data_IF_622308238327
#
_entry.id   IF_622308238327
#
_cell.length_a   1.000
_cell.length_b   1.000
_cell.length_c   1.000
_cell.angle_alpha   90.00
_cell.angle_beta   90.00
_cell.angle_gamma   90.00
#
_symmetry.space_group_name_H-M   'P 1'
#
loop_
_entity.id
_entity.type
_entity.pdbx_description
1 polymer ?
#
# COMPACT_ATOMS: atom_id res chain seq x y z
N UNK A 1 -21.58 -28.77 16.97
CA UNK A 1 -20.38 -29.29 17.31
C UNK A 1 -19.75 -28.89 15.29
N UNK A 2 -18.59 -28.55 15.58
CA UNK A 2 -17.61 -28.49 14.63
C UNK A 2 -16.90 -27.06 15.09
N UNK A 3 -15.91 -27.28 16.13
CA UNK A 3 -14.82 -26.05 16.54
C UNK A 3 -13.56 -26.72 14.97
N UNK A 4 -13.60 -25.99 14.66
CA UNK A 4 -12.41 -25.48 13.31
C UNK A 4 -11.33 -24.99 13.90
N UNK A 5 -10.15 -25.78 14.38
CA UNK A 5 -8.75 -25.28 15.17
C UNK A 5 -7.81 -24.83 14.21
N UNK A 6 -7.88 -23.61 14.30
CA UNK A 6 -6.77 -23.02 13.04
C UNK A 6 -5.66 -22.96 13.29
N UNK A 7 -4.86 -24.16 12.81
CA UNK A 7 -2.82 -24.85 13.96
C UNK A 7 -1.96 -23.72 12.85
N UNK A 8 -1.02 -22.65 13.51
CA UNK A 8 -0.35 -22.10 12.72
C UNK A 8 0.86 -22.58 13.29
N UNK A 9 1.52 -23.32 12.23
CA UNK A 9 3.18 -23.77 12.60
C UNK A 9 3.93 -22.81 11.86
N UNK A 10 4.81 -21.90 12.08
CA UNK A 10 5.78 -21.69 11.58
C UNK A 10 7.18 -21.10 12.69
N UNK A 11 7.37 -22.05 13.02
CA UNK A 11 8.98 -22.10 13.60
C UNK A 11 10.00 -22.50 12.80
N UNK A 12 10.59 -21.37 12.44
CA UNK A 12 12.02 -21.56 11.69
C UNK A 12 13.32 -22.40 12.51
N UNK A 13 12.93 -23.69 12.39
CA UNK A 13 14.51 -24.23 12.87
C UNK A 13 15.71 -23.93 12.60
N UNK A 14 16.13 -22.76 13.46
CA UNK A 14 17.61 -22.88 13.13
C UNK A 14 18.33 -24.17 13.49
N UNK A 15 18.73 -25.13 12.52
CA UNK A 15 19.95 -25.69 12.17
C UNK A 15 21.23 -25.42 12.95
N UNK A 16 21.50 -25.86 13.96
CA UNK A 16 22.70 -25.42 14.49
C UNK A 16 24.14 -26.16 13.86
N UNK A 17 24.91 -25.43 13.50
CA UNK A 17 25.86 -25.75 12.92
C UNK A 17 26.96 -26.97 13.64
N UNK A 18 27.10 -28.01 12.85
CA UNK A 18 28.07 -28.90 13.80
C UNK A 18 29.35 -28.37 13.44
N UNK A 19 29.87 -28.17 14.72
CA UNK A 19 31.91 -27.87 14.46
C UNK A 19 32.06 -28.98 15.56
N UNK A 20 32.96 -29.78 15.31
CA UNK A 20 33.41 -31.08 16.15
C UNK A 20 34.35 -30.73 16.76
N UNK A 21 34.61 -30.54 18.28
CA UNK A 21 35.58 -29.75 19.16
C UNK A 21 35.00 -30.28 20.30
N UNK A 22 35.22 -31.11 21.55
CA UNK A 22 34.61 -31.01 22.69
C UNK A 22 35.66 -30.11 23.37
N UNK A 23 34.37 -29.01 24.37
CA UNK A 23 34.74 -28.84 25.90
C UNK A 23 33.20 -28.54 26.37
N UNK A 24 33.49 -29.18 27.41
CA UNK A 24 32.03 -29.53 27.87
C UNK A 24 31.91 -28.55 29.24
N UNK A 25 31.86 -27.40 28.88
CA UNK A 25 30.85 -25.96 29.98
C UNK A 25 29.47 -26.69 29.54
N UNK A 26 28.94 -26.79 30.94
CA UNK A 26 27.23 -26.57 30.50
C UNK A 26 26.69 -25.61 30.22
N UNK A 27 26.29 -25.59 29.06
CA UNK A 27 25.59 -24.34 28.50
C UNK A 27 24.46 -24.49 29.43
N UNK A 28 24.27 -23.51 30.36
CA UNK A 28 22.61 -23.38 30.91
C UNK A 28 21.67 -23.23 30.07
N UNK A 29 20.78 -23.57 29.68
CA UNK A 29 19.89 -23.31 28.82
C UNK A 29 18.71 -22.82 29.43
N UNK A 30 19.40 -21.34 28.79
CA UNK A 30 18.84 -20.11 29.66
C UNK A 30 17.17 -19.94 29.37
N UNK A 31 16.34 -19.71 29.96
CA UNK A 31 14.71 -19.47 29.95
C UNK A 31 14.95 -18.40 28.80
N UNK A 32 13.80 -18.82 27.68
CA UNK A 32 13.54 -17.74 26.60
C UNK A 32 11.71 -18.41 26.09
N UNK A 33 11.63 -16.76 25.61
CA UNK A 33 10.80 -16.57 24.41
C UNK A 33 10.28 -16.38 23.17
N UNK A 34 9.42 -17.03 22.31
CA UNK A 34 9.44 -16.67 20.79
C UNK A 34 8.25 -16.05 20.61
N UNK A 35 7.95 -14.84 19.89
CA UNK A 35 6.75 -14.54 20.01
C UNK A 35 6.84 -14.85 18.26
N UNK A 36 5.36 -14.62 17.15
CA UNK A 36 5.17 -14.20 15.87
C UNK A 36 4.88 -13.27 16.13
N UNK A 37 4.10 -11.93 16.84
CA UNK A 37 4.16 -11.06 16.54
C UNK A 37 4.39 -10.14 18.59
N UNK A 38 4.56 -8.78 18.71
CA UNK A 38 5.23 -8.08 19.66
C UNK A 38 4.34 -6.75 19.73
N UNK A 39 3.30 -7.24 19.04
CA UNK A 39 2.41 -5.92 18.82
C UNK A 39 0.72 -7.07 18.53
N UNK A 40 -0.29 -5.86 18.98
CA UNK A 40 -1.67 -6.78 18.27
C UNK A 40 -2.39 -5.65 18.97
N UNK A 41 -3.25 -5.19 17.89
CA UNK A 41 -4.15 -3.79 17.53
C UNK A 41 -5.92 -4.44 18.54
N UNK A 42 -7.10 -3.73 18.46
CA UNK A 42 -8.29 -4.28 18.67
C UNK A 42 -9.18 -3.07 18.23
N UNK A 43 -10.06 -3.41 17.55
CA UNK A 43 -11.42 -2.41 17.21
C UNK A 43 -11.67 -1.91 18.55
N UNK A 44 -12.59 -0.94 19.15
CA UNK A 44 -13.20 -0.19 19.89
C UNK A 44 -14.69 -1.36 20.33
N UNK A 45 -14.74 -1.87 19.51
CA UNK A 45 -15.74 -3.00 20.01
C UNK A 45 -15.52 -4.15 20.60
N UNK A 46 -14.28 -4.49 20.69
CA UNK A 46 -13.15 -5.21 20.94
C UNK A 46 -13.10 -6.90 19.83
N UNK A 47 -12.47 -7.60 20.72
CA UNK A 47 -12.46 -8.67 19.77
C UNK A 47 -11.41 -10.09 20.68
N UNK A 48 -11.11 -11.30 19.29
CA UNK A 48 -10.37 -12.07 19.94
C UNK A 48 -8.76 -12.07 18.61
N UNK A 49 -7.58 -11.93 18.98
CA UNK A 49 -6.61 -12.46 18.21
C UNK A 49 -5.42 -13.74 19.01
N UNK A 50 -4.57 -14.28 17.95
CA UNK A 50 -4.16 -15.21 18.06
C UNK A 50 -2.26 -14.82 17.92
N UNK A 51 -1.98 -15.31 18.67
CA UNK A 51 0.10 -15.31 18.78
C UNK A 51 0.64 -16.50 18.88
N UNK A 52 1.34 -16.49 17.89
CA UNK A 52 1.68 -18.01 18.20
C UNK A 52 3.32 -17.02 19.49
N UNK A 53 3.17 -18.80 20.25
CA UNK A 53 4.12 -18.41 21.29
C UNK A 53 4.91 -19.76 21.74
N UNK A 54 6.04 -19.72 21.43
CA UNK A 54 7.29 -20.43 21.76
C UNK A 54 7.69 -19.98 23.25
N UNK A 55 7.96 -20.98 24.29
CA UNK A 55 8.63 -21.34 25.45
C UNK A 55 9.54 -22.44 26.05
N UNK A 56 10.73 -22.06 25.98
CA UNK A 56 11.67 -23.70 26.25
C UNK A 56 11.63 -23.98 27.75
N UNK A 57 10.33 -23.36 28.73
CA UNK A 57 10.05 -23.33 29.89
C UNK A 57 8.79 -23.91 30.32
N UNK A 58 8.01 -24.28 30.85
CA UNK A 58 6.22 -24.79 31.91
C UNK A 58 6.29 -23.65 32.74
N UNK A 59 4.87 -23.06 32.61
CA UNK A 59 4.12 -22.27 33.74
C UNK A 59 5.08 -20.80 32.84
N UNK A 60 4.27 -20.37 32.16
CA UNK A 60 4.76 -19.15 31.27
C UNK A 60 3.24 -18.05 31.95
N UNK A 61 4.07 -17.56 32.97
CA UNK A 61 3.24 -16.63 33.71
C UNK A 61 2.77 -15.20 32.60
N UNK A 62 1.11 -14.70 32.92
CA UNK A 62 1.07 -13.97 31.77
C UNK A 62 0.11 -12.75 32.54
N UNK A 63 1.07 -11.71 32.37
CA UNK A 63 0.45 -10.16 33.20
C UNK A 63 -0.13 -9.71 32.21
N UNK A 64 -1.60 -9.12 32.39
CA UNK A 64 -2.16 -8.52 31.34
C UNK A 64 -2.99 -7.34 31.67
N UNK A 65 -3.57 -5.90 30.85
CA UNK A 65 -4.85 -5.21 31.07
C UNK A 65 -6.00 -5.93 31.92
N UNK A 66 -6.68 -5.42 32.60
CA UNK A 66 -8.20 -6.18 33.15
C UNK A 66 -8.71 -6.24 31.98
N UNK A 67 -8.77 -5.29 30.82
CA UNK A 67 -9.73 -5.56 29.47
C UNK A 67 -9.39 -6.62 28.32
N UNK A 68 -8.64 -7.23 28.94
CA UNK A 68 -8.02 -8.57 27.93
C UNK A 68 -8.20 -9.43 28.46
N UNK A 69 -8.68 -10.67 27.91
CA UNK A 69 -8.11 -12.08 28.85
C UNK A 69 -7.15 -12.86 28.15
N UNK A 70 -6.05 -13.54 27.87
CA UNK A 70 -5.35 -14.14 28.03
C UNK A 70 -5.41 -15.59 28.07
N UNK A 71 -5.29 -16.32 27.06
CA UNK A 71 -5.13 -17.84 27.47
C UNK A 71 -3.97 -18.69 26.43
N UNK A 72 -3.38 -19.48 27.27
CA UNK A 72 -2.17 -20.03 26.34
C UNK A 72 -2.62 -21.54 26.34
N UNK A 73 -2.81 -22.13 25.04
CA UNK A 73 -2.88 -23.51 24.70
C UNK A 73 -2.01 -23.46 23.32
N UNK A 74 -1.67 -24.98 23.72
CA UNK A 74 -1.40 -25.87 22.19
C UNK A 74 0.15 -24.56 21.34
N UNK A 75 1.24 -23.62 21.84
CA UNK A 75 1.82 -23.07 22.03
C UNK A 75 1.34 -21.73 21.03
N UNK A 76 -0.30 -21.26 21.24
CA UNK A 76 -0.65 -19.86 20.53
C UNK A 76 -1.48 -19.69 22.49
N UNK A 77 -1.00 -17.97 22.17
CA UNK A 77 -1.88 -17.22 22.90
C UNK A 77 -3.12 -16.48 22.61
N UNK A 78 -4.20 -17.30 22.61
CA UNK A 78 -5.63 -16.41 22.41
C UNK A 78 -5.79 -14.98 23.26
N UNK A 79 -5.76 -13.94 22.76
CA UNK A 79 -5.92 -12.62 23.40
C UNK A 79 -7.22 -12.45 23.14
N UNK A 80 -8.18 -11.93 24.17
CA UNK A 80 -9.47 -11.52 23.95
C UNK A 80 -9.39 -10.03 24.54
N UNK A 81 -10.21 -9.10 23.70
CA UNK A 81 -10.16 -7.46 24.04
C UNK A 81 -12.01 -7.59 24.69
N UNK A 82 -12.26 -7.04 25.59
CA UNK A 82 -13.48 -6.34 25.66
C UNK A 82 -13.84 -5.23 24.57
N UNK A 83 -15.33 -4.88 24.75
CA UNK A 83 -15.06 -3.38 23.88
C UNK A 83 -14.43 -2.24 24.40
N UNK A 84 -13.93 -1.35 24.03
CA UNK A 84 -13.42 -0.06 25.03
C UNK A 84 -14.59 0.89 24.56
N UNK A 85 -15.30 0.92 26.47
CA UNK A 85 -16.32 2.01 26.05
C UNK A 85 -15.32 3.20 26.36
N UNK A 86 -14.40 3.57 26.42
CA UNK A 86 -13.78 5.31 25.94
C UNK A 86 -13.88 5.82 24.70
N UNK A 87 -13.88 7.35 25.01
CA UNK A 87 -13.79 8.25 23.58
C UNK A 87 -12.72 8.44 23.44
N UNK A 88 -10.99 7.67 23.58
CA UNK A 88 -10.22 7.47 22.92
C UNK A 88 -9.63 6.04 23.15
N UNK A 89 -8.62 5.79 22.45
CA UNK A 89 -7.97 4.88 22.36
C UNK A 89 -7.18 4.39 23.28
N UNK A 90 -6.87 3.10 23.67
CA UNK A 90 -6.44 2.44 25.22
C UNK A 90 -5.43 1.58 24.82
N UNK A 91 -4.33 1.75 25.75
CA UNK A 91 -2.66 1.03 24.99
C UNK A 91 -2.36 0.33 26.48
N UNK A 92 -1.91 -0.90 26.12
CA UNK A 92 -1.84 -1.47 27.38
C UNK A 92 -0.18 -3.11 26.96
N UNK A 93 0.25 -3.85 27.76
CA UNK A 93 0.98 -4.54 26.92
C UNK A 93 0.48 -6.44 27.69
N UNK A 94 0.89 -7.48 26.93
CA UNK A 94 0.62 -8.08 27.58
C UNK A 94 2.08 -8.52 28.44
N UNK A 95 2.62 -8.65 29.32
CA UNK A 95 4.19 -9.35 29.45
C UNK A 95 3.57 -10.69 30.18
N UNK A 96 4.85 -11.44 28.99
CA UNK A 96 4.75 -13.17 29.20
C UNK A 96 6.44 -13.34 30.07
N UNK A 97 6.55 -13.66 31.00
CA UNK A 97 7.78 -14.23 31.39
C UNK A 97 7.68 -15.75 32.33
N UNK A 98 9.18 -16.19 31.84
CA UNK A 98 9.52 -17.74 32.18
C UNK A 98 10.59 -17.70 33.07
N UNK A 99 11.03 -18.66 33.96
CA UNK A 99 11.86 -18.50 34.64
C UNK A 99 11.90 -20.13 34.94
N UNK A 100 13.60 -20.28 35.53
CA UNK A 100 14.33 -21.84 36.30
C UNK A 100 14.32 -21.86 37.80
N UNK A 101 13.81 -20.28 38.35
CA UNK A 101 14.26 -20.43 39.74
C UNK A 101 15.71 -19.86 40.30
N UNK A 102 16.56 -19.44 39.10
CA UNK A 102 17.67 -19.11 39.04
C UNK A 102 17.49 -17.40 38.31
N UNK A 103 17.21 -17.69 36.77
CA UNK A 103 17.21 -16.85 35.74
C UNK A 103 15.27 -16.43 35.23
N UNK A 104 15.73 -15.43 34.33
CA UNK A 104 14.22 -15.48 33.84
C UNK A 104 14.02 -14.73 32.46
N UNK A 105 13.46 -14.76 31.82
CA UNK A 105 13.36 -14.40 30.49
C UNK A 105 11.75 -13.56 30.61
N UNK A 106 12.10 -12.34 29.82
CA UNK A 106 10.62 -11.74 29.86
C UNK A 106 10.57 -11.27 28.17
N UNK A 107 8.94 -10.93 27.90
CA UNK A 107 8.80 -10.46 26.31
C UNK A 107 7.12 -9.85 26.52
N UNK A 108 7.10 -9.26 25.50
CA UNK A 108 6.03 -8.09 25.89
C UNK A 108 5.50 -8.56 24.60
N UNK A 109 4.04 -8.18 24.33
CA UNK A 109 3.22 -7.79 23.24
C UNK A 109 2.64 -6.11 23.87
N UNK A 110 2.73 -5.53 22.75
CA UNK A 110 2.27 -4.60 23.00
C UNK A 110 0.74 -4.54 22.62
N UNK A 111 -0.24 -4.18 23.11
CA UNK A 111 -2.07 -4.01 22.82
C UNK A 111 -2.41 -2.44 22.83
N UNK A 112 -3.12 -2.49 21.20
CA UNK A 112 -3.42 -0.89 21.27
C UNK A 112 -5.36 -1.27 21.26
N UNK A 113 -5.87 -0.53 21.51
CA UNK A 113 -7.48 -0.83 21.14
C UNK A 113 -8.19 0.96 20.99
N UNK A 114 -8.49 0.83 20.05
CA UNK A 114 -9.07 1.90 19.34
C UNK A 114 -10.50 2.20 20.49
N UNK A 115 -10.84 3.60 19.98
CA UNK A 115 -12.06 4.04 20.55
C UNK A 115 -13.23 3.11 19.76
N UNK A 116 -14.47 3.50 20.37
CA UNK A 116 -15.98 3.05 19.40
C UNK A 116 -16.24 3.80 18.29
N UNK A 117 -16.74 3.48 17.50
CA UNK A 117 -16.72 4.22 16.45
C UNK A 117 -16.18 4.62 15.32
N UNK A 118 -15.75 3.16 14.77
CA UNK A 118 -15.46 2.92 13.64
C UNK A 118 -15.45 2.80 12.39
N UNK A 119 -15.46 3.41 11.45
CA UNK A 119 -15.98 4.22 9.97
C UNK A 119 -15.72 2.91 9.58
N UNK A 120 -16.61 2.32 8.45
CA UNK A 120 -16.41 1.22 7.33
C UNK A 120 -16.71 1.77 6.13
N UNK A 121 -14.80 1.83 5.73
CA UNK A 121 -14.73 2.33 4.52
C UNK A 121 -15.81 1.84 3.34
N UNK A 122 -15.67 0.25 3.57
CA UNK A 122 -16.10 -0.83 2.59
C UNK A 122 -17.87 -0.53 2.09
N UNK A 123 -18.48 -0.18 3.04
CA UNK A 123 -19.86 -0.24 2.95
C UNK A 123 -20.70 -0.14 2.17
N UNK A 124 -20.44 0.62 1.18
CA UNK A 124 -21.04 0.74 -0.12
C UNK A 124 -20.24 -0.01 -1.58
N UNK A 125 -18.82 0.12 -1.81
CA UNK A 125 -17.68 -0.41 -2.73
C UNK A 125 -16.73 -0.82 -2.10
N UNK A 126 -15.98 -1.48 -2.30
CA UNK A 126 -14.79 -2.46 -1.75
C UNK A 126 -13.52 -1.24 -3.10
N UNK A 127 -12.19 -1.21 -2.77
CA UNK A 127 -11.56 -0.07 -3.76
C UNK A 127 -10.16 -0.41 -3.37
N UNK A 128 -8.86 -0.55 -4.14
CA UNK A 128 -7.67 -0.73 -3.77
C UNK A 128 -7.00 0.82 -3.06
N UNK A 129 -8.05 1.78 -3.13
CA UNK A 129 -7.70 3.17 -1.92
C UNK A 129 -8.69 3.42 -0.91
N UNK A 130 -7.97 3.71 -0.35
CA UNK A 130 -9.37 4.61 1.14
C UNK A 130 -8.87 5.88 1.05
N UNK A 131 -9.62 6.89 1.01
CA UNK A 131 -9.76 8.26 1.33
C UNK A 131 -10.04 8.42 3.18
N UNK A 132 -9.19 8.91 3.96
CA UNK A 132 -9.71 8.85 5.38
C UNK A 132 -8.88 10.16 6.09
N UNK A 133 -9.37 10.31 7.22
CA UNK A 133 -9.10 12.16 8.10
C UNK A 133 -7.70 11.35 8.86
N UNK A 134 -7.61 12.28 9.63
CA UNK A 134 -6.51 12.16 10.84
C UNK A 134 -7.53 11.80 11.93
N UNK A 135 -6.61 11.21 13.22
CA UNK A 135 -7.44 10.74 14.16
C UNK A 135 -8.47 9.84 14.21
N UNK A 136 -8.76 9.11 12.81
CA UNK A 136 -9.83 8.68 12.53
C UNK A 136 -9.52 6.90 12.99
N UNK A 137 -10.93 6.40 13.41
CA UNK A 137 -10.65 4.51 13.49
C UNK A 137 -11.75 4.09 12.28
N UNK A 138 -10.85 3.32 11.34
CA UNK A 138 -11.59 2.47 10.25
C UNK A 138 -11.63 1.19 10.03
N UNK A 139 -12.34 0.48 9.29
CA UNK A 139 -12.42 -0.43 8.49
C UNK A 139 -12.83 -0.82 6.99
N UNK A 140 -11.82 -2.03 6.53
CA UNK A 140 -12.75 -2.32 5.19
C UNK A 140 -12.75 -3.97 5.11
N UNK A 141 -13.35 -4.66 4.10
CA UNK A 141 -12.97 -5.46 3.71
C UNK A 141 -11.45 -6.21 2.92
N UNK A 142 -11.26 -7.05 3.54
CA UNK A 142 -10.01 -7.70 3.12
C UNK A 142 -10.22 -9.12 2.53
N UNK A 143 -11.22 -9.91 3.05
CA UNK A 143 -11.77 -11.03 2.21
C UNK A 143 -12.07 -11.13 0.86
N UNK A 144 -11.80 -9.87 0.19
CA UNK A 144 -11.79 -9.60 -1.38
C UNK A 144 -10.98 -8.67 -2.30
N UNK A 145 -10.52 -9.01 -2.79
CA UNK A 145 -9.21 -8.33 -3.86
C UNK A 145 -9.75 -7.11 -4.82
N UNK A 146 -9.45 -5.88 -4.76
CA UNK A 146 -9.76 -4.45 -5.45
C UNK A 146 -10.72 -3.97 -4.80
N UNK A 147 -11.64 -4.07 -6.07
CA UNK A 147 -13.05 -3.43 -6.12
C UNK A 147 -13.85 -4.72 -6.24
N UNK A 148 -13.95 -5.77 -5.88
CA UNK A 148 -14.52 -6.49 -5.73
C UNK A 148 -16.03 -7.19 -6.29
N UNK A 149 -15.38 -6.82 -7.74
CA UNK A 149 -16.25 -6.84 -8.94
C UNK A 149 -15.76 -7.77 -10.07
N UNK A 150 -16.97 -8.44 -10.29
CA UNK A 150 -15.94 -8.67 -11.86
C UNK A 150 -15.64 -7.99 -12.68
N UNK A 151 -14.13 -8.28 -13.24
CA UNK A 151 -13.63 -8.19 -14.30
C UNK A 151 -14.32 -8.95 -15.31
N UNK A 152 -14.78 -9.72 -15.32
CA UNK A 152 -15.60 -11.15 -15.87
C UNK A 152 -14.19 -11.14 -17.09
N UNK A 153 -13.74 -11.09 -17.50
CA UNK A 153 -12.99 -10.97 -18.20
C UNK A 153 -11.28 -11.51 -18.01
N UNK A 154 -10.58 -10.97 -16.66
CA UNK A 154 -8.86 -11.54 -16.54
C UNK A 154 -8.70 -12.50 -15.93
N UNK A 155 -7.77 -13.18 -16.97
CA UNK A 155 -6.91 -14.37 -16.67
C UNK A 155 -6.53 -14.74 -14.68
N UNK A 156 -6.36 -13.74 -14.68
CA UNK A 156 -5.64 -13.24 -13.03
C UNK A 156 -7.10 -13.60 -12.04
N UNK A 157 -8.33 -13.17 -12.23
CA UNK A 157 -9.45 -13.75 -11.77
C UNK A 157 -9.72 -15.14 -11.79
N UNK A 158 -10.08 -15.39 -13.27
CA UNK A 158 -10.23 -17.02 -13.69
C UNK A 158 -8.73 -17.93 -12.77
N UNK A 159 -7.55 -17.43 -12.42
CA UNK A 159 -6.82 -18.03 -11.75
C UNK A 159 -7.13 -18.36 -10.48
N UNK A 160 -7.00 -17.45 -10.07
CA UNK A 160 -6.60 -16.55 -8.58
C UNK A 160 -7.95 -16.34 -7.61
N UNK A 161 -8.82 -16.43 -8.34
CA UNK A 161 -10.31 -15.76 -7.75
C UNK A 161 -10.68 -14.72 -7.30
N UNK A 162 -11.85 -13.97 -7.02
CA UNK A 162 -12.03 -12.41 -6.10
C UNK A 162 -11.52 -12.71 -4.41
N UNK A 163 -12.14 -13.70 -4.27
CA UNK A 163 -11.85 -13.62 -2.91
C UNK A 163 -10.09 -13.82 -2.45
N UNK A 164 -10.21 -13.42 -1.09
CA UNK A 164 -8.55 -13.67 -1.04
C UNK A 164 -8.55 -14.68 0.38
N UNK A 165 -7.87 -15.87 0.35
CA UNK A 165 -7.64 -16.80 1.06
C UNK A 165 -6.44 -16.86 1.21
N UNK A 166 -6.43 -17.55 2.79
CA UNK A 166 -5.38 -18.09 3.85
C UNK A 166 -4.89 -17.02 4.20
N UNK A 167 -5.61 -15.70 4.34
CA UNK A 167 -5.63 -14.33 5.41
C UNK A 167 -5.02 -14.59 6.53
N UNK A 168 -4.31 -14.20 7.24
CA UNK A 168 -3.65 -14.64 8.73
C UNK A 168 -3.74 -13.29 9.44
N UNK A 169 -2.94 -12.08 8.73
CA UNK A 169 -2.82 -10.98 9.63
C UNK A 169 -2.61 -10.28 8.54
N UNK A 170 -2.68 -9.04 8.83
CA UNK A 170 -2.21 -7.27 8.49
C UNK A 170 -0.69 -6.69 8.86
N UNK A 171 -0.51 -6.24 7.99
CA UNK A 171 0.80 -5.53 8.25
C UNK A 171 0.87 -3.80 7.17
N UNK A 172 1.08 -2.68 8.08
CA UNK A 172 2.08 -1.43 7.41
C UNK A 172 3.16 -1.94 6.43
N UNK A 173 2.71 -1.85 5.35
CA UNK A 173 4.20 -1.76 4.42
C UNK A 173 4.89 -0.71 4.74
N UNK A 174 4.31 0.36 4.40
CA UNK A 174 4.78 1.48 4.52
C UNK A 174 4.23 2.71 4.46
N UNK A 175 4.66 4.00 5.21
CA UNK A 175 3.68 5.50 5.33
C UNK A 175 4.96 6.40 5.02
N UNK A 176 4.43 7.13 4.81
CA UNK A 176 4.90 8.66 4.18
C UNK A 176 4.22 9.84 3.69
N UNK A 177 5.23 10.81 4.37
CA UNK A 177 4.82 12.39 3.95
C UNK A 177 5.60 12.64 2.74
N UNK A 178 5.24 14.08 2.32
CA UNK A 178 6.06 14.69 1.09
C UNK A 178 6.85 15.37 1.54
N UNK A 179 7.32 15.37 3.14
CA UNK A 179 8.06 16.86 3.31
C UNK A 179 9.81 16.26 3.33
N UNK A 180 10.08 15.10 2.95
CA UNK A 180 11.64 15.03 3.20
C UNK A 180 12.47 14.14 4.34
N UNK A 181 11.39 14.49 5.38
CA UNK A 181 12.21 13.86 7.10
C UNK A 181 11.33 12.63 7.77
N UNK A 182 11.93 11.69 7.52
CA UNK A 182 11.78 10.18 8.10
C UNK A 182 11.18 10.49 9.18
N UNK A 183 11.54 11.44 10.64
CA UNK A 183 11.00 11.30 11.77
C UNK A 183 9.50 12.42 11.70
N UNK A 184 8.80 12.77 10.02
CA UNK A 184 7.51 13.25 10.45
C UNK A 184 6.78 12.08 9.72
N UNK A 185 6.85 11.12 9.03
CA UNK A 185 6.78 9.96 7.94
C UNK A 185 6.56 8.40 9.45
N UNK A 186 5.88 9.30 10.24
CA UNK A 186 5.20 8.06 11.30
C UNK A 186 4.04 8.94 11.86
N UNK A 187 3.18 8.13 12.41
CA UNK A 187 2.25 8.86 12.81
C UNK A 187 1.47 9.01 11.73
N UNK A 188 1.51 8.39 10.28
CA UNK A 188 0.11 8.73 9.30
C UNK A 188 -1.06 7.48 10.31
N UNK A 189 -0.46 5.96 10.20
CA UNK A 189 -1.25 5.27 10.65
C UNK A 189 -0.86 4.90 12.26
N UNK A 190 -1.72 4.91 13.28
CA UNK A 190 -1.27 4.55 14.67
C UNK A 190 -1.59 3.61 14.94
N UNK A 191 -0.11 2.83 15.13
CA UNK A 191 0.05 0.93 15.73
C UNK A 191 0.05 0.06 14.65
N UNK A 192 -0.28 -0.87 14.65
CA UNK A 192 -0.03 -1.86 13.60
C UNK A 192 -1.90 -2.33 12.84
N UNK A 193 -2.31 -2.67 11.84
CA UNK A 193 -2.86 -2.88 11.09
C UNK A 193 -3.81 -4.10 11.83
N UNK A 194 -4.89 -4.54 12.45
CA UNK A 194 -5.01 -5.64 12.69
C UNK A 194 -6.23 -6.04 11.54
N UNK A 195 -5.78 -7.80 11.27
CA UNK A 195 -6.66 -8.18 10.54
C UNK A 195 -7.78 -9.04 11.34
N UNK A 196 -8.77 -9.12 10.79
CA UNK A 196 -9.99 -10.43 11.90
C UNK A 196 -11.43 -10.04 10.45
N UNK A 197 -11.52 -11.71 10.73
CA UNK A 197 -13.13 -12.14 10.11
C UNK A 197 -13.31 -11.36 8.82
N UNK A 198 -12.21 -11.65 8.25
CA UNK A 198 -12.31 -10.91 6.72
C UNK A 198 -12.05 -9.15 6.61
N UNK A 199 -11.88 -8.71 7.67
CA UNK A 199 -11.69 -7.33 7.80
C UNK A 199 -10.40 -6.55 7.93
N UNK A 200 -9.71 -5.36 7.54
CA UNK A 200 -8.86 -4.82 8.27
C UNK A 200 -9.32 -3.43 9.27
N UNK A 201 -8.69 -3.78 10.94
CA UNK A 201 -9.35 -2.11 10.83
C UNK A 201 -7.45 -1.59 11.29
N UNK A 202 -7.80 -0.32 11.31
CA UNK A 202 -6.87 0.38 11.46
C UNK A 202 -7.28 2.19 12.05
N UNK A 203 -5.98 2.57 12.43
CA UNK A 203 -6.56 4.23 13.50
C UNK A 203 -5.38 4.75 12.75
N UNK A 204 -5.88 6.17 12.71
CA UNK A 204 -4.43 7.08 11.56
C UNK A 204 -4.08 8.08 12.81
N UNK A 205 -3.02 8.32 12.57
CA UNK A 205 -2.53 9.52 13.83
C UNK A 205 -2.77 10.83 13.15
N UNK A 206 -1.99 11.91 14.01
CA UNK A 206 -1.89 13.09 13.87
C UNK A 206 -1.53 13.75 12.54
N UNK A 207 -0.99 13.04 11.86
CA UNK A 207 0.02 13.37 10.14
C UNK A 207 -0.62 12.97 8.87
N UNK A 208 -1.09 14.03 8.07
CA UNK A 208 -1.69 13.21 6.87
C UNK A 208 -0.18 12.74 6.01
N UNK A 209 -1.14 12.01 4.99
CA UNK A 209 -0.05 11.38 4.51
C UNK A 209 -0.51 10.22 2.98
N UNK A 210 0.51 9.72 3.23
CA UNK A 210 -0.14 8.19 1.97
C UNK A 210 0.57 6.93 3.02
N UNK A 211 -0.24 5.55 3.05
CA UNK A 211 0.09 4.46 3.74
C UNK A 211 -0.21 3.59 2.75
N UNK A 212 0.70 2.37 2.50
CA UNK A 212 0.28 0.83 2.44
C UNK A 212 0.26 0.09 3.74
N UNK A 213 -0.98 -0.98 3.87
CA UNK A 213 -1.68 -1.55 4.63
C UNK A 213 -1.73 -3.02 3.04
N UNK A 214 -1.31 -3.70 3.87
CA UNK A 214 -1.09 -5.53 3.12
C UNK A 214 -1.71 -6.25 3.91
N UNK A 215 -2.64 -7.22 3.06
CA UNK A 215 -2.86 -8.70 3.89
C UNK A 215 -1.72 -10.10 4.06
N UNK A 216 -1.71 -10.54 4.81
CA UNK A 216 -0.59 -11.68 4.55
C UNK A 216 -0.93 -12.97 4.89
N UNK A 217 -0.32 -14.19 4.22
CA UNK A 217 -0.43 -15.45 4.82
C UNK A 217 0.10 -15.89 5.85
N UNK A 218 0.18 -17.07 6.56
CA UNK A 218 0.97 -17.68 7.92
C UNK A 218 2.13 -17.23 7.50
N UNK A 219 3.02 -17.06 6.09
CA UNK A 219 4.36 -16.98 5.82
C UNK A 219 4.89 -16.07 5.81
N UNK A 220 3.88 -15.17 6.08
CA UNK A 220 4.24 -13.25 5.78
C UNK A 220 4.43 -13.39 3.92
N UNK A 221 3.70 -13.84 3.04
CA UNK A 221 3.43 -13.59 1.97
C UNK A 221 2.47 -12.68 2.01
N UNK A 222 2.87 -11.42 0.82
CA UNK A 222 1.88 -10.43 1.06
C UNK A 222 0.48 -11.33 -0.07
N UNK A 223 -0.61 -11.34 0.17
CA UNK A 223 -1.61 -11.77 -0.60
C UNK A 223 -2.59 -10.70 -1.44
N UNK A 224 -2.60 -9.27 -0.65
CA UNK A 224 -3.48 -7.86 -1.44
C UNK A 224 -2.86 -7.12 -0.39
N UNK A 225 -2.45 -5.63 -1.51
CA UNK A 225 -2.36 -4.81 -0.52
C UNK A 225 -3.23 -3.35 -0.88
N UNK A 226 -3.03 -2.34 -0.09
CA UNK A 226 -4.22 -0.94 -0.19
C UNK A 226 -3.46 -0.07 0.08
N UNK A 227 -3.62 1.32 -0.42
CA UNK A 227 -3.53 2.12 -0.50
C UNK A 227 -4.30 3.28 0.41
N UNK A 228 -3.79 3.77 1.65
CA UNK A 228 -4.67 4.49 2.50
C UNK A 228 -4.05 5.81 2.38
N UNK A 229 -4.93 6.68 2.03
CA UNK A 229 -4.43 8.30 1.70
C UNK A 229 -5.61 9.39 2.72
N UNK A 230 -4.46 9.51 4.00
CA UNK A 230 -4.73 10.14 4.89
C UNK A 230 -4.92 11.78 4.38
N UNK A 231 -6.24 12.21 4.41
CA UNK A 231 -6.32 13.76 4.06
C UNK A 231 -7.34 14.50 4.88
N UNK A 232 -7.15 15.68 5.18
CA UNK A 232 -8.20 16.12 6.08
C UNK A 232 -9.07 17.02 5.33
N UNK A 233 -8.53 17.72 4.24
CA UNK A 233 -9.45 18.60 3.22
C UNK A 233 -10.31 17.66 2.59
N UNK A 234 -11.08 18.01 2.09
CA UNK A 234 -11.97 17.42 1.15
C UNK A 234 -11.83 17.43 -0.15
N UNK A 235 -11.76 16.45 -1.04
CA UNK A 235 -11.10 16.01 -2.57
C UNK A 235 -12.89 16.12 -3.00
N UNK A 236 -12.51 17.44 -3.60
CA UNK A 236 -13.55 17.95 -4.60
C UNK A 236 -13.47 17.15 -6.10
N UNK A 237 -14.26 17.45 -6.70
CA UNK A 237 -14.52 17.23 -8.02
C UNK A 237 -15.19 18.58 -8.63
N UNK A 238 -14.59 18.30 -10.36
CA UNK A 238 -14.90 19.23 -10.86
C UNK A 238 -14.95 19.06 -13.00
N UNK A 239 -15.84 19.50 -13.34
CA UNK A 239 -16.08 18.75 -14.39
C UNK A 239 -15.15 19.44 -15.78
N UNK A 240 -15.08 18.56 -16.37
CA UNK A 240 -13.77 19.15 -17.64
C UNK A 240 -13.99 18.04 -18.55
N UNK A 241 -13.67 18.38 -19.74
CA UNK A 241 -12.89 17.52 -20.96
C UNK A 241 -14.60 16.21 -21.33
N UNK A 242 -15.77 16.45 -20.89
CA UNK A 242 -16.79 15.54 -20.37
C UNK A 242 -17.01 14.72 -19.26
N UNK A 243 -16.10 14.82 -18.51
CA UNK A 243 -15.87 14.09 -17.47
C UNK A 243 -15.95 14.92 -15.85
N UNK A 244 -15.86 14.34 -14.91
CA UNK A 244 -15.91 14.68 -13.83
C UNK A 244 -14.96 14.74 -13.01
N UNK A 245 -13.38 15.21 -12.81
CA UNK A 245 -11.90 15.09 -12.03
C UNK A 245 -12.12 14.97 -10.60
N UNK A 246 -11.30 14.31 -10.15
CA UNK A 246 -10.61 14.98 -8.93
C UNK A 246 -10.10 16.62 -8.77
N UNK A 247 -10.42 17.29 -7.97
CA UNK A 247 -9.22 18.52 -7.86
C UNK A 247 -7.68 17.91 -7.85
N UNK A 248 -7.01 17.46 -7.32
CA UNK A 248 -5.95 16.83 -7.43
C UNK A 248 -5.43 15.51 -7.35
N UNK A 249 -4.22 15.29 -7.79
CA UNK A 249 -3.49 13.93 -7.90
C UNK A 249 -3.85 13.11 -6.99
N UNK A 250 -4.37 11.27 -7.47
CA UNK A 250 -4.14 10.14 -6.31
C UNK A 250 -2.94 10.52 -5.73
N UNK A 251 -3.19 10.36 -4.27
CA UNK A 251 -2.45 10.27 -3.06
C UNK A 251 -1.87 11.63 -2.55
N UNK A 252 -2.23 12.77 -3.38
CA UNK A 252 -1.65 14.18 -3.29
C UNK A 252 -2.69 14.70 -1.75
N UNK A 253 -1.87 15.46 -1.13
CA UNK A 253 -2.44 16.25 0.34
C UNK A 253 -3.01 17.76 -0.11
N UNK A 254 -2.73 18.21 -1.51
CA UNK A 254 -3.40 19.18 -2.05
C UNK A 254 -3.19 19.78 -3.15
N UNK A 255 -3.52 20.94 -4.45
CA UNK A 255 -3.58 21.08 -5.38
C UNK A 255 -2.87 22.28 -5.69
N UNK A 256 -2.03 22.78 -4.36
CA UNK A 256 -1.64 23.92 -4.61
C UNK A 256 -0.27 24.15 -5.89
N UNK A 257 0.06 25.53 -6.59
CA UNK A 257 0.74 25.17 -7.12
C UNK A 257 2.13 25.28 -6.87
N UNK A 258 3.53 24.30 -7.22
CA UNK A 258 4.66 24.62 -6.54
C UNK A 258 5.01 23.94 -5.32
N UNK A 259 3.87 23.98 -4.36
CA UNK A 259 3.71 23.24 -3.11
C UNK A 259 4.13 21.52 -3.29
N UNK A 260 4.98 20.89 -2.73
CA UNK A 260 5.68 19.48 -2.70
C UNK A 260 4.33 18.75 -2.42
N UNK A 261 3.27 18.87 -1.68
CA UNK A 261 1.87 18.30 -1.59
C UNK A 261 1.18 17.93 -2.31
N UNK A 262 1.59 18.64 -3.86
CA UNK A 262 0.68 18.72 -5.05
C UNK A 262 0.87 16.96 -5.73
N UNK A 263 2.04 16.06 -5.44
CA UNK A 263 2.64 15.56 -6.06
C UNK A 263 1.76 14.35 -6.54
N UNK A 264 1.14 13.68 -5.97
CA UNK A 264 0.36 12.74 -5.71
C UNK A 264 1.27 11.45 -5.96
N UNK A 265 1.08 10.19 -6.14
CA UNK A 265 1.75 8.88 -6.31
C UNK A 265 2.07 8.41 -7.53
N UNK A 266 3.08 7.23 -7.85
CA UNK A 266 3.32 6.91 -9.11
C UNK A 266 2.76 5.52 -9.17
N UNK A 267 2.18 5.38 -10.28
CA UNK A 267 1.93 3.66 -10.55
C UNK A 267 2.28 3.47 -11.92
N UNK A 268 3.20 2.52 -11.79
CA UNK A 268 3.00 1.04 -13.31
C UNK A 268 1.79 0.96 -13.50
N UNK A 269 1.26 0.87 -15.20
CA UNK A 269 0.14 0.94 -15.96
C UNK A 269 -0.27 -0.31 -15.63
N UNK A 270 -1.98 -0.32 -15.46
CA UNK A 270 -2.39 -1.63 -15.06
C UNK A 270 -2.14 -2.46 -13.19
N UNK A 271 -1.27 -1.38 -12.65
CA UNK A 271 -1.20 -2.14 -11.05
C UNK A 271 -1.66 -0.95 -10.06
N UNK A 272 -2.04 -1.77 -9.19
CA UNK A 272 -2.69 -0.83 -8.13
C UNK A 272 -1.53 -0.39 -6.76
N UNK A 273 -0.73 -0.91 -6.79
CA UNK A 273 0.23 -0.24 -5.78
C UNK A 273 0.88 1.20 -6.32
N UNK A 274 1.30 2.00 -5.32
CA UNK A 274 2.05 3.17 -5.60
C UNK A 274 3.09 2.83 -4.94
N UNK A 275 4.05 4.06 -6.22
CA UNK A 275 5.64 4.22 -5.72
C UNK A 275 5.19 5.84 -5.32
N UNK A 276 6.49 6.25 -4.04
CA UNK A 276 6.46 7.18 -3.46
C UNK A 276 7.01 8.28 -4.68
N UNK A 277 6.51 9.40 -4.87
CA UNK A 277 7.75 10.36 -5.47
C UNK A 277 8.89 10.80 -4.94
N UNK A 278 9.58 11.96 -5.52
CA UNK A 278 10.85 12.39 -4.43
C UNK A 278 9.90 13.07 -3.44
N UNK A 279 10.74 13.31 -2.35
CA UNK A 279 10.95 14.19 -1.47
C UNK A 279 10.90 15.68 -1.14
N UNK A 280 12.37 16.03 -2.41
CA UNK A 280 12.58 16.91 -2.41
C UNK A 280 11.97 18.58 -3.06
N UNK A 281 11.61 19.83 -2.68
CA UNK A 281 11.40 20.62 -3.65
C UNK A 281 11.67 20.39 -4.75
N UNK A 282 10.87 21.08 -5.51
CA UNK A 282 11.22 20.58 -7.44
C UNK A 282 12.35 21.44 -7.63
N UNK A 283 12.97 22.92 -7.06
CA UNK A 283 14.01 23.59 -7.52
C UNK A 283 15.29 22.88 -6.39
N UNK A 284 15.63 21.96 -6.51
CA UNK A 284 17.35 21.68 -5.84
C UNK A 284 17.96 21.29 -6.54
N UNK A 285 19.07 21.62 -6.99
CA UNK A 285 19.99 20.81 -7.51
C UNK A 285 21.19 20.85 -6.37
N UNK A 286 22.02 19.87 -6.17
CA UNK A 286 23.16 19.76 -5.47
C UNK A 286 24.87 19.17 -6.43
N UNK A 287 25.60 18.68 -5.47
CA UNK A 287 26.77 18.90 -6.29
C UNK A 287 26.76 17.40 -7.14
N UNK A 288 26.16 16.45 -7.09
CA UNK A 288 26.56 15.30 -7.84
C UNK A 288 25.71 14.97 -9.01
N UNK A 289 24.79 16.54 -10.06
CA UNK A 289 24.62 16.32 -11.03
C UNK A 289 22.88 15.75 -11.08
N UNK A 290 22.91 14.83 -10.21
CA UNK A 290 21.35 14.64 -9.85
C UNK A 290 20.45 15.31 -9.06
N UNK A 291 19.60 16.17 -9.34
CA UNK A 291 18.59 16.86 -8.66
C UNK A 291 17.84 16.60 -7.45
N UNK A 292 18.12 16.60 -6.54
CA UNK A 292 17.07 16.32 -5.46
C UNK A 292 15.83 15.80 -5.52
N UNK A 293 15.25 16.67 -6.47
CA UNK A 293 13.91 16.54 -7.02
C UNK A 293 13.67 14.96 -7.61
N UNK A 294 15.10 14.59 -7.99
CA UNK A 294 15.25 13.44 -8.94
C UNK A 294 15.73 12.00 -8.14
N UNK A 295 15.75 12.22 -6.76
CA UNK A 295 15.96 10.93 -6.28
C UNK A 295 14.91 10.03 -5.48
N UNK A 296 15.52 8.98 -5.51
CA UNK A 296 14.04 8.10 -4.60
C UNK A 296 13.66 8.60 -3.18
N UNK A 297 12.29 8.23 -2.76
CA UNK A 297 11.79 8.50 -1.80
C UNK A 297 11.85 6.96 -1.14
N UNK A 298 13.17 6.35 -0.40
CA UNK A 298 12.71 5.13 0.67
C UNK A 298 11.83 5.28 1.88
N UNK A 299 11.08 5.97 2.30
CA UNK A 299 10.79 6.40 3.42
C UNK A 299 9.72 4.99 3.91
N UNK A 300 9.70 4.27 4.70
CA UNK A 300 8.80 3.26 5.32
C UNK A 300 8.13 3.66 6.22
N UNK A 301 8.39 4.60 7.21
CA UNK A 301 8.29 5.44 8.82
C UNK A 301 8.14 4.27 9.38
N UNK A 302 7.48 3.68 10.26
CA UNK A 302 7.01 2.41 10.92
C UNK A 302 6.65 1.24 10.56
N UNK A 303 6.56 1.63 8.73
CA UNK A 303 6.30 -0.03 7.90
C UNK A 303 7.39 -0.59 8.21
N UNK A 304 7.29 -2.00 7.87
CA UNK A 304 7.77 -3.05 7.57
C UNK A 304 8.96 -3.56 6.15
N UNK A 305 8.74 -2.72 5.13
CA UNK A 305 8.44 -2.88 3.64
C UNK A 305 9.94 -2.55 3.73
N UNK A 306 10.75 -3.17 2.13
CA UNK A 306 11.88 -2.83 1.57
C UNK A 306 11.08 -1.91 0.35
N UNK A 307 12.15 -1.11 -0.36
CA UNK A 307 11.79 -0.75 -1.44
C UNK A 307 12.84 -1.48 -2.81
N UNK A 308 12.23 -1.30 -3.42
CA UNK A 308 13.20 -2.05 -4.67
C UNK A 308 13.13 -1.42 -6.04
N UNK A 309 13.33 -0.53 -6.59
CA UNK A 309 13.43 0.41 -7.47
C UNK A 309 14.01 -0.29 -8.99
N UNK A 310 14.47 -1.50 -8.71
CA UNK A 310 14.82 -2.00 -10.11
C UNK A 310 14.90 -3.56 -9.95
N UNK A 311 13.65 -4.12 -9.86
CA UNK A 311 13.56 -5.04 -9.43
C UNK A 311 12.90 -5.99 -10.57
N UNK A 312 13.76 -7.36 -10.97
CA UNK A 312 13.48 -7.83 -12.41
C UNK A 312 12.11 -8.42 -12.70
N UNK A 313 11.37 -8.15 -13.44
CA UNK A 313 10.01 -9.23 -13.60
C UNK A 313 10.27 -10.45 -14.19
N UNK A 314 9.65 -11.46 -13.70
CA UNK A 314 9.36 -12.72 -13.88
C UNK A 314 9.21 -12.69 -15.67
N UNK A 315 9.90 -13.98 -16.01
CA UNK A 315 9.34 -13.82 -17.32
C UNK A 315 8.34 -15.39 -17.71
N UNK A 316 7.26 -15.09 -17.29
CA UNK A 316 5.78 -15.94 -17.33
C UNK A 316 5.34 -15.91 -18.90
N UNK A 317 5.21 -16.52 -19.39
CA UNK A 317 4.69 -16.38 -21.04
C UNK A 317 3.09 -16.52 -20.53
N UNK A 318 2.79 -17.86 -20.11
CA UNK A 318 1.50 -17.90 -19.43
C UNK A 318 0.50 -16.99 -18.81
N UNK A 319 -1.21 -16.79 -19.32
CA UNK A 319 -1.58 -15.96 -18.52
C UNK A 319 -1.78 -16.71 -17.17
N UNK A 320 -1.88 -15.54 -16.03
CA UNK A 320 -2.21 -14.43 -15.71
C UNK A 320 -1.25 -13.71 -16.09
N UNK A 321 0.13 -14.24 -16.48
CA UNK A 321 1.47 -13.61 -16.47
C UNK A 321 2.24 -13.35 -15.13
N UNK A 322 2.63 -12.25 -15.34
CA UNK A 322 3.73 -11.56 -14.34
C UNK A 322 2.69 -11.16 -12.77
N UNK A 323 1.33 -10.97 -13.06
CA UNK A 323 0.57 -10.29 -12.39
C UNK A 323 0.30 -10.56 -11.16
N UNK A 324 0.19 -12.12 -10.53
CA UNK A 324 0.46 -12.18 -8.95
C UNK A 324 1.86 -12.16 -8.15
N UNK A 325 2.88 -12.22 -9.48
CA UNK A 325 3.77 -11.80 -8.62
C UNK A 325 4.48 -10.32 -8.49
N UNK A 326 3.39 -9.50 -9.17
CA UNK A 326 3.56 -8.01 -9.09
C UNK A 326 2.83 -7.92 -7.57
N UNK A 327 1.18 -8.15 -7.16
CA UNK A 327 0.55 -8.40 -6.46
C UNK A 327 1.25 -9.05 -4.69
N UNK A 328 2.11 -9.77 -5.28
CA UNK A 328 3.23 -10.02 -3.83
C UNK A 328 4.32 -8.76 -3.10
N UNK A 329 4.30 -7.89 -4.76
CA UNK A 329 5.49 -7.05 -4.47
C UNK A 329 4.86 -5.37 -4.37
N UNK A 330 4.34 -4.90 -3.95
CA UNK A 330 3.97 -3.78 -3.64
C UNK A 330 5.09 -2.60 -3.59
N UNK A 331 6.29 -3.55 -3.47
CA UNK A 331 7.45 -2.01 -3.07
C UNK A 331 8.17 -1.93 -4.29
N UNK A 332 8.56 -3.33 -5.08
CA UNK A 332 9.06 -3.69 -5.79
C UNK A 332 8.71 -2.58 -7.59
N UNK A 333 9.65 -2.15 -8.08
CA UNK A 333 9.12 -1.38 -9.40
C UNK A 333 9.55 -2.18 -10.31
N UNK A 334 8.90 -2.91 -10.61
CA UNK A 334 9.15 -3.96 -11.84
C UNK A 334 9.49 -3.82 -12.90
N UNK A 335 11.02 -4.05 -13.33
CA UNK A 335 12.08 -2.98 -14.52
C UNK A 335 11.81 -4.92 -15.33
N UNK A 336 12.37 -4.62 -16.76
CA UNK A 336 13.27 -5.35 -17.74
C UNK A 336 13.91 -4.61 -18.98
N UNK A 337 15.00 -5.23 -19.21
CA UNK A 337 15.90 -4.77 -20.28
C UNK A 337 15.70 -5.51 -21.60
N UNK A 338 14.76 -6.55 -22.31
CA UNK A 338 14.19 -7.33 -23.47
C UNK A 338 12.46 -6.16 -23.69
N UNK A 339 12.19 -6.28 -22.36
CA UNK A 339 10.73 -5.37 -22.51
C UNK A 339 10.45 -4.44 -22.25
N UNK A 340 9.28 -3.60 -22.68
CA UNK A 340 9.01 -1.86 -22.31
C UNK A 340 8.00 -2.53 -21.00
N UNK A 341 7.51 -3.59 -20.66
CA UNK A 341 6.50 -3.65 -19.94
C UNK A 341 6.89 -4.43 -18.13
N UNK A 342 6.20 -4.14 -16.98
CA UNK A 342 5.88 -5.22 -16.12
C UNK A 342 5.77 -6.25 -16.28
N UNK A 343 4.28 -6.63 -16.98
CA UNK A 343 3.26 -7.60 -17.19
C UNK A 343 4.00 -8.01 -18.71
N UNK A 344 4.46 -9.46 -18.64
CA UNK A 344 4.51 -10.50 -19.33
C UNK A 344 3.69 -11.70 -19.95
N UNK A 345 3.09 -11.98 -20.63
CA UNK A 345 2.01 -12.85 -21.04
C UNK A 345 2.30 -13.07 -22.84
N UNK A 346 2.16 -14.34 -23.41
CA UNK A 346 1.36 -14.71 -24.40
C UNK A 346 0.10 -14.30 -24.89
N UNK A 347 -0.78 -13.94 -23.90
CA UNK A 347 -2.22 -13.71 -24.22
C UNK A 347 -2.21 -12.66 -23.43
N UNK A 348 -2.41 -11.68 -24.38
CA UNK A 348 -2.57 -10.21 -23.38
C UNK A 348 -4.13 -10.16 -22.76
N UNK A 349 -3.45 -9.61 -21.57
CA UNK A 349 -4.70 -8.94 -20.25
C UNK A 349 -4.94 -7.46 -20.62
N UNK A 350 -6.01 -7.26 -21.69
CA UNK A 350 -5.78 -6.01 -21.76
C UNK A 350 -7.28 -5.17 -20.26
N UNK A 351 -7.15 -3.78 -20.62
CA UNK A 351 -8.15 -3.07 -19.77
C UNK A 351 -7.51 -3.58 -17.98
N UNK A 352 -6.56 -3.65 -17.66
CA UNK A 352 -6.51 -4.14 -16.69
C UNK A 352 -6.87 -2.95 -15.48
N UNK A 353 -6.95 -1.67 -15.59
CA UNK A 353 -7.63 -0.76 -14.84
C UNK A 353 -9.14 -0.43 -15.13
N UNK A 354 -9.81 -0.71 -16.09
CA UNK A 354 -11.22 -0.55 -17.09
C UNK A 354 -11.36 -0.84 -18.44
N UNK A 355 -12.47 -1.14 -18.46
CA UNK A 355 -12.94 -1.42 -19.92
C UNK A 355 -14.08 -0.16 -20.18
N UNK A 356 -14.49 0.49 -21.38
CA UNK A 356 -14.97 1.33 -21.87
C UNK A 356 -16.99 0.78 -21.75
N UNK A 357 -17.87 1.26 -21.10
CA UNK A 357 -18.39 2.67 -20.79
C UNK A 357 -17.50 2.45 -18.87
N UNK A 358 -17.67 1.61 -18.15
CA UNK A 358 -17.66 1.80 -16.97
C UNK A 358 -17.44 1.26 -15.70
N UNK A 359 -16.17 0.29 -16.25
CA UNK A 359 -16.22 -0.70 -15.57
C UNK A 359 -14.78 -0.95 -14.91
N UNK A 360 -14.39 -0.27 -13.53
CA UNK A 360 -13.33 -0.15 -12.52
C UNK A 360 -13.12 -1.92 -12.35
N UNK A 361 -11.53 -2.06 -12.62
CA UNK A 361 -11.55 -3.20 -12.38
C UNK A 361 -10.81 -3.35 -10.75
N UNK A 362 -10.25 -4.66 -10.36
CA UNK A 362 -9.60 -5.19 -9.22
C UNK A 362 -7.86 -4.66 -8.77
N UNK A 363 -7.46 -3.93 -10.20
CA UNK A 363 -6.14 -3.52 -10.22
C UNK A 363 -6.46 -1.83 -10.28
N UNK A 364 -7.28 -1.71 -10.60
CA UNK A 364 -7.37 0.09 -10.66
C UNK A 364 -7.46 1.02 -9.21
N UNK A 365 -6.37 2.05 -9.30
CA UNK A 365 -5.92 2.14 -8.06
C UNK A 365 -6.70 3.18 -7.74
N UNK A 366 -7.67 3.74 -8.17
CA UNK A 366 -8.18 4.84 -7.52
C UNK A 366 -9.42 4.50 -5.81
N UNK A 367 -9.62 5.52 -5.79
CA UNK A 367 -10.71 5.55 -4.21
C UNK A 367 -11.88 4.87 -4.62
N UNK A 368 -12.92 4.32 -3.62
CA UNK A 368 -14.27 4.41 -3.87
C UNK A 368 -14.80 5.45 -4.52
N UNK A 369 -15.84 5.11 -5.73
CA UNK A 369 -16.66 6.28 -6.72
C UNK A 369 -15.63 6.94 -7.49
N UNK A 370 -14.45 6.32 -7.68
CA UNK A 370 -13.31 6.74 -8.51
C UNK A 370 -12.86 6.03 -9.43
N UNK A 371 -12.80 6.13 -10.67
CA UNK A 371 -11.59 5.19 -11.46
C UNK A 371 -10.70 6.02 -11.82
N UNK A 372 -9.88 5.30 -13.05
CA UNK A 372 -8.90 6.13 -13.95
C UNK A 372 -9.44 6.55 -14.98
N UNK A 373 -8.74 7.52 -15.50
CA UNK A 373 -9.93 8.27 -16.59
C UNK A 373 -8.95 8.14 -17.87
N UNK A 374 -10.05 8.15 -18.64
CA UNK A 374 -9.80 7.46 -20.08
C UNK A 374 -9.36 8.43 -21.10
N UNK A 375 -8.86 8.30 -22.36
CA UNK A 375 -8.48 9.02 -23.08
C UNK A 375 -9.52 9.99 -23.62
N UNK A 376 -10.55 9.79 -23.31
CA UNK A 376 -11.17 11.08 -24.15
C UNK A 376 -11.35 12.09 -23.33
N UNK A 377 -10.80 12.32 -21.96
CA UNK A 377 -10.70 13.49 -21.25
C UNK A 377 -9.89 14.21 -21.75
N UNK A 378 -8.60 13.55 -22.19
CA UNK A 378 -7.63 14.42 -22.56
C UNK A 378 -6.84 14.27 -24.45
N UNK A 379 -7.29 13.17 -25.07
CA UNK A 379 -7.11 12.62 -26.21
C UNK A 379 -8.11 13.93 -27.60
N UNK A 380 -7.73 14.84 -27.53
CA UNK A 380 -8.63 15.97 -28.72
C UNK A 380 -7.76 16.84 -29.25
N UNK A 381 -8.19 17.10 -30.87
CA UNK A 381 -7.51 17.91 -31.47
C UNK A 381 -6.75 19.36 -31.28
N UNK A 382 -7.51 20.11 -30.08
CA UNK A 382 -7.07 21.14 -29.20
C UNK A 382 -6.50 20.97 -27.94
N UNK A 383 -5.88 20.00 -27.74
CA UNK A 383 -5.04 19.49 -26.40
C UNK A 383 -4.50 20.26 -26.38
N UNK A 384 -3.36 21.09 -26.86
CA UNK A 384 -2.69 21.83 -26.86
C UNK A 384 -2.69 23.05 -26.59
N UNK A 385 -3.94 23.62 -26.50
CA UNK A 385 -4.68 24.85 -26.73
C UNK A 385 -5.31 25.31 -25.27
N UNK A 386 -5.57 23.70 -24.42
CA UNK A 386 -6.36 23.65 -23.77
C UNK A 386 -5.80 24.37 -22.43
N UNK A 387 -4.53 24.49 -22.25
CA UNK A 387 -3.84 24.17 -20.65
C UNK A 387 -2.82 25.97 -21.42
N UNK A 388 -2.77 26.23 -19.37
CA UNK A 388 -2.73 27.81 -19.27
C UNK A 388 -0.50 27.35 -19.48
N UNK A 389 -0.31 28.35 -19.34
CA UNK A 389 1.28 28.62 -19.23
C UNK A 389 1.85 27.90 -18.26
N UNK A 390 2.85 27.27 -18.33
CA UNK A 390 3.73 26.36 -17.42
C UNK A 390 3.97 27.48 -16.41
N UNK A 391 3.94 27.66 -15.21
CA UNK A 391 4.60 28.05 -13.87
C UNK A 391 4.15 27.20 -12.84
N UNK A 392 5.27 27.33 -12.19
CA UNK A 392 5.04 26.62 -10.58
C UNK A 392 5.42 25.44 -10.84
N UNK A 393 6.41 24.74 -11.48
CA UNK A 393 6.35 23.18 -11.79
C UNK A 393 4.96 22.64 -12.32
N UNK A 394 4.27 23.16 -12.82
CA UNK A 394 2.86 23.00 -13.20
C UNK A 394 2.18 23.43 -14.51
N UNK A 395 0.66 22.92 -15.13
CA UNK A 395 0.04 23.65 -15.58
C UNK A 395 -1.30 23.52 -15.60
N UNK A 396 -2.10 25.38 -15.50
CA UNK A 396 -3.65 24.73 -15.10
C UNK A 396 -4.29 24.16 -16.56
N UNK A 397 -4.92 23.13 -16.09
CA UNK A 397 -6.64 22.87 -17.54
C UNK A 397 -7.11 23.55 -18.14
N UNK A 398 -6.70 24.91 -18.27
CA UNK A 398 -8.21 25.99 -18.57
C UNK A 398 -8.99 26.00 -19.41
N UNK A 399 -9.08 25.20 -20.32
CA UNK A 399 -10.47 24.56 -21.01
C UNK A 399 -10.99 23.13 -20.62
N UNK A 400 -10.97 22.34 -19.80
CA UNK A 400 -11.24 21.62 -18.57
C UNK A 400 -11.58 22.26 -17.40
N UNK A 401 -11.02 21.27 -16.13
CA UNK A 401 -11.61 21.59 -14.62
C UNK A 401 -10.82 22.59 -14.45
N UNK A 402 -10.20 24.03 -14.77
CA UNK A 402 -9.40 25.00 -14.27
C UNK A 402 -8.28 24.12 -13.18
N UNK A 403 -8.17 23.31 -12.93
CA UNK A 403 -7.34 22.74 -12.00
C UNK A 403 -5.99 22.59 -12.89
N UNK A 404 -4.38 22.43 -11.13
CA UNK A 404 -3.48 22.92 -11.65
C UNK A 404 -3.16 21.11 -11.62
N UNK A 405 -1.93 20.98 -12.47
CA UNK A 405 -1.44 19.64 -13.22
C UNK A 405 0.18 20.02 -12.87
N UNK A 406 0.81 19.48 -11.58
CA UNK A 406 2.56 19.42 -11.21
C UNK A 406 2.89 18.39 -12.17
N UNK A 407 4.05 18.96 -12.87
CA UNK A 407 5.24 17.91 -13.24
C UNK A 407 5.69 17.66 -12.40
N UNK A 408 5.38 16.20 -11.85
CA UNK A 408 6.49 15.54 -11.16
C UNK A 408 7.60 14.74 -11.38
N UNK A 409 7.42 14.81 -12.75
CA UNK A 409 8.21 13.61 -12.72
C UNK A 409 8.14 12.20 -13.30
N UNK A 410 8.89 11.32 -13.63
CA UNK A 410 8.81 9.85 -13.71
C UNK A 410 9.13 8.83 -13.67
N UNK A 411 8.81 7.13 -13.36
CA UNK A 411 9.83 6.64 -12.98
C UNK A 411 10.52 5.62 -14.02
N UNK A 412 11.22 5.75 -14.70
CA UNK A 412 11.77 4.97 -15.84
C UNK A 412 11.46 3.37 -15.75
N UNK A 413 10.98 2.73 -16.85
CA UNK A 413 11.09 0.95 -16.61
C UNK A 413 12.46 0.59 -16.68
N UNK A 414 13.55 0.94 -17.30
CA UNK A 414 14.90 1.26 -17.48
C UNK A 414 15.59 1.64 -16.38
N UNK A 415 15.67 0.63 -15.26
CA UNK A 415 16.83 0.78 -14.46
C UNK A 415 16.10 1.58 -13.17
N UNK A 416 14.67 1.81 -13.61
CA UNK A 416 13.87 2.16 -12.18
C UNK A 416 14.01 3.86 -11.84
N UNK A 417 14.88 4.54 -12.25
CA UNK A 417 15.26 6.14 -12.33
C UNK A 417 14.29 6.66 -12.29
N UNK A 418 13.97 7.80 -11.24
CA UNK A 418 12.99 8.86 -11.11
C UNK A 418 13.66 9.93 -11.96
N UNK A 419 13.12 10.72 -12.30
CA UNK A 419 13.48 11.90 -13.50
C UNK A 419 12.16 12.55 -13.55
N UNK A 420 13.26 13.98 -13.89
CA UNK A 420 12.50 15.36 -14.80
C UNK A 420 11.24 15.46 -13.98
N UNK A 421 11.57 15.43 -12.58
CA UNK A 421 10.62 16.31 -11.90
C UNK A 421 10.77 17.55 -11.64
N UNK A 422 9.77 18.18 -11.58
CA UNK A 422 9.77 19.78 -12.15
C UNK A 422 9.89 20.30 -13.67
N UNK A 423 10.08 19.00 -15.04
CA UNK A 423 10.07 19.54 -15.73
C UNK A 423 9.19 18.65 -16.95
N UNK A 424 8.45 17.86 -16.77
CA UNK A 424 7.73 16.57 -16.92
C UNK A 424 6.60 16.12 -16.16
N UNK A 425 5.22 16.64 -16.68
CA UNK A 425 4.05 15.71 -15.73
C UNK A 425 3.50 14.69 -16.72
N UNK A 426 3.29 13.82 -16.20
CA UNK A 426 2.69 12.38 -17.25
C UNK A 426 0.85 11.39 -16.27
N UNK A 427 0.24 11.82 -16.92
CA UNK A 427 -0.79 10.94 -16.58
C UNK A 427 -1.03 9.82 -17.44
N UNK A 428 -1.66 8.50 -16.55
CA UNK A 428 -1.98 7.92 -17.15
C UNK A 428 -3.23 7.85 -17.48
N UNK A 429 -3.61 7.20 -18.38
CA UNK A 429 -5.29 6.70 -18.70
C UNK A 429 -5.41 4.99 -18.80
N UNK A 430 -6.72 5.11 -18.41
CA UNK A 430 -7.19 3.48 -18.36
C UNK A 430 -6.84 2.45 -19.98
N UNK A 431 -6.86 3.96 -20.98
CA UNK A 431 -6.53 3.38 -22.23
C UNK A 431 -5.09 2.34 -22.65
N UNK A 432 -5.18 2.06 -23.42
CA UNK A 432 -4.00 0.97 -23.95
C UNK A 432 -3.79 1.78 -25.82
N UNK A 433 -2.35 1.32 -26.09
CA UNK A 433 -2.15 1.87 -27.46
C UNK A 433 -2.96 0.50 -28.25
N UNK A 434 -3.71 0.81 -29.03
CA UNK A 434 -4.39 -0.24 -30.27
C UNK A 434 -3.38 -0.97 -30.74
N UNK A 435 -2.15 -0.50 -31.31
CA UNK A 435 -1.31 -1.41 -32.34
C UNK A 435 0.31 -1.90 -31.45
N UNK A 436 0.16 -1.63 -29.89
CA UNK A 436 1.15 -2.30 -28.84
C UNK A 436 0.73 -2.58 -27.83
N UNK A 437 0.44 -3.48 -26.93
CA UNK A 437 -0.07 -4.04 -25.95
C UNK A 437 1.17 -3.78 -24.76
N UNK A 438 2.09 -3.27 -25.31
CA UNK A 438 3.39 -2.95 -24.22
C UNK A 438 2.96 -1.41 -23.27
N UNK A 439 2.12 -0.59 -24.33
CA UNK A 439 2.27 0.63 -24.08
C UNK A 439 0.95 1.02 -23.49
N UNK A 440 0.23 1.68 -22.07
CA UNK A 440 -0.25 2.76 -21.77
C UNK A 440 -0.67 3.50 -22.63
N UNK A 441 -1.91 4.65 -22.21
CA UNK A 441 -2.08 5.93 -23.24
C UNK A 441 -1.95 6.75 -21.55
N UNK A 442 -1.10 7.94 -22.57
CA UNK A 442 -1.08 9.07 -21.45
C UNK A 442 -1.25 9.78 -22.03
N UNK A 443 -1.61 11.27 -20.84
CA UNK A 443 -0.90 12.62 -21.17
C UNK A 443 0.26 13.14 -20.89
N UNK A 444 1.08 13.96 -21.56
CA UNK A 444 2.03 14.41 -21.63
C UNK A 444 2.12 16.00 -21.63
N UNK A 445 2.86 16.27 -20.45
CA UNK A 445 2.73 17.65 -19.96
C UNK A 445 4.13 18.47 -20.05
N UNK A 446 4.91 19.01 -20.40
CA UNK A 446 5.98 20.02 -20.49
C UNK A 446 5.65 21.44 -20.49
N UNK A 447 7.03 21.78 -20.87
CA UNK A 447 6.88 23.70 -20.68
C UNK A 447 6.58 24.20 -22.22
N UNK A 448 6.68 23.48 -23.09
CA UNK A 448 6.92 23.46 -24.36
C UNK A 448 5.26 23.04 -25.48
N UNK A 449 5.49 21.55 -24.94
CA UNK A 449 4.97 20.52 -25.42
C UNK A 449 3.60 20.15 -24.50
N UNK A 450 2.68 19.68 -25.56
CA UNK A 450 1.54 19.07 -24.88
C UNK A 450 0.96 18.19 -25.67
N UNK A 451 0.19 16.84 -25.38
CA UNK A 451 0.01 15.77 -26.30
C UNK A 451 -0.49 14.15 -25.57
N UNK A 452 -1.53 13.76 -26.28
CA UNK A 452 -1.51 12.35 -26.10
C UNK A 452 -0.89 11.54 -26.41
N UNK A 453 -0.33 10.72 -25.91
CA UNK A 453 0.40 9.72 -26.40
C UNK A 453 0.77 8.46 -25.43
N UNK A 454 1.59 7.63 -25.76
CA UNK A 454 1.85 6.29 -25.17
C UNK A 454 3.02 6.17 -24.87
N UNK A 455 3.08 5.41 -23.72
CA UNK A 455 4.55 4.78 -23.29
C UNK A 455 4.63 3.64 -22.45
N UNK A 456 6.00 2.80 -22.40
CA UNK A 456 5.85 1.44 -21.36
C UNK A 456 5.01 1.09 -20.35
N UNK A 457 3.96 0.48 -20.27
CA UNK A 457 3.19 0.28 -19.02
C UNK A 457 4.10 0.08 -17.94
N UNK A 458 5.30 -0.26 -18.25
CA UNK A 458 6.07 -0.29 -16.66
C UNK A 458 6.75 0.73 -16.49
N UNK A 459 6.48 1.77 -16.93
CA UNK A 459 7.16 3.30 -16.02
C UNK A 459 5.91 3.81 -15.47
N UNK A 460 6.66 4.56 -13.95
CA UNK A 460 5.30 4.89 -13.22
C UNK A 460 5.35 6.50 -13.22
N UNK A 461 4.23 6.54 -13.44
CA UNK A 461 2.82 7.63 -13.83
C UNK A 461 2.12 8.48 -13.09
N UNK A 462 1.72 9.28 -12.83
CA UNK A 462 0.71 9.92 -12.36
C UNK A 462 -0.89 9.22 -12.29
N UNK A 463 -1.68 9.88 -11.70
CA UNK A 463 -3.01 9.35 -11.99
C UNK A 463 -3.83 10.10 -11.33
N UNK A 464 -4.71 10.89 -12.26
CA UNK A 464 -5.47 11.82 -11.73
C UNK A 464 -7.28 10.86 -11.91
N UNK A 465 -7.64 10.89 -11.06
CA UNK A 465 -9.25 9.89 -10.90
C UNK A 465 -10.08 10.50 -11.44
N UNK A 466 -11.40 9.87 -12.04
CA UNK A 466 -12.80 10.56 -12.52
C UNK A 466 -13.37 9.88 -11.71
N UNK A 467 -14.92 11.16 -11.23
CA UNK A 467 -15.92 10.21 -11.03
C UNK A 467 -16.23 8.73 -11.85
N UNK A 468 -16.57 7.75 -11.07
CA UNK A 468 -17.30 6.23 -11.81
C UNK A 468 -18.85 6.44 -12.45
#
# INVERSE_FOLDING_TARGET
>A
MKKLLYMIACLSLLVGSCSDGEDNTGILNEPRITLSAWNVSFPGEGGTAVVAMVANRENVKIENASWLTVTEEENQLTIIADANPDSQQRISQIILSVSDGGTMAKDSIAVVQSALGTIHLSETETANCYIVKTGGNYSFRADVKGNGGTDGKSKYISQYGLEIQHAVYADLLWEATYDADKNISRDIICGQPLYRDGEIHFSTGSVQGNAVIAVKDAYGTILWSWHIWVVDEEINSKEGGGLIWMDRNLGALNNTPGDINNRGLLYQWGRKDPFLPSRAAYMVTEFDNIAAANRYNNEVGDGSAQWNYNHPMRNVMEAPGNMEYAVRRPTDFLTSSSFENWFVTTEIETALWGADPQEKTIFDPCPAGYMVAPSEGWDRPTIKNDWGTFTDNGRYWTAGSNDFYPLSGFLQVKGGVLNYCGALGMYWTRNEQSESLSNGGRLYLASNSIFYSHLPKGSGLLVRCIKQ
#
